data_IF_583875787929
#
_entry.id   IF_583875787929
#
_cell.length_a   1.000
_cell.length_b   1.000
_cell.length_c   1.000
_cell.angle_alpha   90.00
_cell.angle_beta   90.00
_cell.angle_gamma   90.00
#
_symmetry.space_group_name_H-M   'P 1'
#
loop_
_entity.id
_entity.type
_entity.pdbx_description
1 polymer ?
#
# COMPACT_ATOMS: atom_id res chain seq x y z
N UNK A 1 7.98 0.45 -18.09
CA UNK A 1 6.52 -0.10 -17.91
C UNK A 1 5.85 0.05 -18.67
N UNK A 2 4.51 -0.36 -18.97
CA UNK A 2 3.46 0.03 -19.82
C UNK A 2 2.90 1.35 -18.64
N UNK A 3 3.50 2.17 -18.85
CA UNK A 3 3.28 3.42 -18.22
C UNK A 3 2.34 4.21 -18.16
N UNK A 4 1.72 4.37 -16.61
CA UNK A 4 0.05 5.12 -16.84
C UNK A 4 0.83 6.38 -15.78
N UNK A 5 1.70 7.27 -16.70
CA UNK A 5 2.32 8.56 -15.55
C UNK A 5 1.55 9.27 -14.59
N UNK A 6 1.71 9.52 -13.58
CA UNK A 6 1.34 10.46 -13.12
C UNK A 6 1.57 11.84 -13.28
N UNK A 7 1.11 13.00 -13.00
CA UNK A 7 1.06 14.06 -12.87
C UNK A 7 2.03 14.45 -12.06
N UNK A 8 3.56 15.15 -12.64
CA UNK A 8 4.56 15.74 -12.06
C UNK A 8 3.71 17.42 -11.11
N UNK A 9 3.30 16.77 -9.90
CA UNK A 9 2.51 18.17 -9.42
C UNK A 9 4.11 18.61 -8.10
N UNK A 10 4.25 19.78 -8.04
CA UNK A 10 4.89 20.59 -6.93
C UNK A 10 4.28 20.93 -5.80
N UNK A 11 5.10 20.38 -4.56
CA UNK A 11 5.15 20.73 -3.30
C UNK A 11 4.70 21.87 -3.10
N UNK A 12 4.60 22.63 -1.98
CA UNK A 12 4.39 24.18 -1.95
C UNK A 12 5.65 24.55 -1.55
N UNK A 13 6.22 25.65 -2.57
CA UNK A 13 7.32 26.19 -2.04
C UNK A 13 8.28 25.28 -3.32
N UNK A 14 8.18 24.14 -3.94
CA UNK A 14 9.17 23.81 -4.96
C UNK A 14 8.71 24.87 -6.14
N UNK A 15 9.85 24.81 -6.91
CA UNK A 15 9.80 25.70 -8.43
C UNK A 15 8.34 24.87 -9.44
N UNK A 16 8.26 25.66 -10.54
CA UNK A 16 7.45 25.03 -11.41
C UNK A 16 8.46 24.11 -12.23
N UNK A 17 7.74 22.98 -12.73
CA UNK A 17 8.30 21.74 -13.32
C UNK A 17 7.04 21.57 -14.70
N UNK A 18 7.21 20.54 -15.22
CA UNK A 18 6.67 19.89 -16.13
C UNK A 18 5.57 19.42 -15.50
N UNK A 19 4.30 19.51 -15.89
CA UNK A 19 3.17 18.76 -15.76
C UNK A 19 3.12 16.95 -15.56
N UNK A 20 3.61 16.67 -17.48
CA UNK A 20 3.44 15.79 -18.20
C UNK A 20 5.01 15.70 -18.64
N UNK A 21 4.91 14.11 -19.21
CA UNK A 21 6.13 13.87 -20.43
C UNK A 21 5.16 14.82 -21.49
N UNK A 22 6.86 15.12 -22.34
CA UNK A 22 6.65 15.92 -23.70
C UNK A 22 7.09 15.35 -24.72
N UNK A 23 8.15 14.37 -24.16
CA UNK A 23 8.47 13.47 -25.39
C UNK A 23 8.30 11.99 -25.43
N UNK A 24 8.65 11.23 -25.89
CA UNK A 24 8.92 9.72 -25.98
C UNK A 24 9.88 9.61 -25.30
N UNK A 25 9.72 8.31 -24.04
CA UNK A 25 10.88 7.84 -23.21
C UNK A 25 11.82 7.21 -24.09
N UNK A 26 13.19 6.39 -23.51
CA UNK A 26 14.26 5.63 -24.41
C UNK A 26 13.37 4.06 -24.54
N UNK A 27 13.17 4.02 -23.73
CA UNK A 27 11.98 2.26 -24.51
C UNK A 27 11.08 2.55 -25.34
N UNK A 28 10.25 3.74 -25.61
CA UNK A 28 9.54 3.82 -26.92
C UNK A 28 10.42 3.68 -27.94
N UNK A 29 11.54 4.72 -27.83
CA UNK A 29 12.44 4.94 -28.70
C UNK A 29 12.94 3.60 -29.44
N UNK A 30 13.82 2.55 -28.35
CA UNK A 30 13.94 0.87 -28.17
C UNK A 30 12.88 0.44 -29.29
N UNK A 31 11.62 0.60 -28.41
CA UNK A 31 10.71 -0.63 -28.99
C UNK A 31 10.20 -0.29 -30.63
N UNK A 32 10.41 1.18 -31.26
CA UNK A 32 10.04 1.45 -32.35
C UNK A 32 11.30 1.37 -33.34
N UNK A 33 12.70 1.29 -33.04
CA UNK A 33 13.79 0.60 -33.36
C UNK A 33 13.39 -0.54 -33.82
N UNK A 34 13.62 -1.43 -32.66
CA UNK A 34 13.28 -2.73 -32.93
C UNK A 34 12.33 -3.43 -34.06
N UNK A 35 10.87 -2.66 -33.62
CA UNK A 35 9.79 -2.82 -35.00
C UNK A 35 9.93 -2.71 -35.95
N UNK A 36 10.58 -1.37 -36.24
CA UNK A 36 9.90 -0.89 -37.31
C UNK A 36 11.57 -0.12 -38.22
N UNK A 37 13.12 -0.52 -37.49
CA UNK A 37 14.20 -0.16 -38.40
C UNK A 37 14.41 -0.66 -39.67
N UNK A 38 14.40 -0.15 -40.81
CA UNK A 38 14.38 -1.06 -42.25
C UNK A 38 16.17 -1.84 -42.22
N UNK A 39 16.13 -2.99 -42.67
CA UNK A 39 16.65 -4.36 -41.94
C UNK A 39 17.06 -5.25 -43.52
N UNK A 40 17.94 -5.49 -43.85
CA UNK A 40 18.19 -6.19 -45.07
C UNK A 40 17.59 -7.66 -44.73
N UNK A 41 17.48 -8.40 -45.27
CA UNK A 41 16.10 -9.55 -44.80
C UNK A 41 17.65 -10.73 -44.63
N UNK A 42 18.66 -10.74 -44.92
CA UNK A 42 19.81 -11.76 -44.65
C UNK A 42 20.47 -10.81 -43.87
N UNK A 43 19.46 -9.88 -43.37
CA UNK A 43 20.61 -9.42 -41.83
C UNK A 43 20.01 -9.10 -40.93
N UNK A 44 18.64 -9.31 -40.82
CA UNK A 44 17.40 -9.29 -40.38
C UNK A 44 17.68 -9.89 -38.55
N UNK A 45 18.08 -10.82 -38.75
CA UNK A 45 18.28 -11.95 -37.70
C UNK A 45 19.31 -11.51 -36.63
N UNK A 46 20.47 -11.08 -36.96
CA UNK A 46 21.27 -10.74 -36.22
C UNK A 46 21.26 -9.00 -36.09
N UNK A 47 20.59 -8.30 -36.57
CA UNK A 47 20.05 -6.84 -36.11
C UNK A 47 19.11 -6.44 -35.32
N UNK A 48 18.01 -7.52 -35.34
CA UNK A 48 17.15 -7.85 -34.65
C UNK A 48 17.95 -8.37 -33.26
N UNK A 49 18.64 -9.08 -32.69
CA UNK A 49 19.35 -9.67 -31.62
C UNK A 49 19.99 -8.24 -31.41
N UNK A 50 20.47 -8.00 -31.93
CA UNK A 50 21.78 -6.52 -31.27
C UNK A 50 20.83 -5.41 -30.58
N UNK A 51 19.82 -5.43 -31.14
CA UNK A 51 18.61 -3.87 -30.87
C UNK A 51 18.07 -4.89 -29.60
N UNK A 52 17.79 -6.31 -29.67
CA UNK A 52 17.16 -7.17 -28.07
C UNK A 52 17.74 -6.75 -27.16
N UNK A 53 19.67 -7.30 -27.37
CA UNK A 53 20.29 -7.37 -26.59
C UNK A 53 20.43 -6.05 -25.31
N UNK A 54 20.16 -4.43 -26.51
CA UNK A 54 19.84 -3.67 -25.17
C UNK A 54 18.71 -3.48 -24.02
N UNK A 55 18.45 -5.23 -23.91
CA UNK A 55 17.16 -4.84 -22.81
C UNK A 55 17.85 -5.21 -21.64
N UNK A 56 18.50 -4.84 -21.19
CA UNK A 56 19.58 -5.12 -19.76
C UNK A 56 19.82 -3.37 -19.38
N UNK A 57 19.22 -2.78 -20.41
CA UNK A 57 19.53 -1.19 -20.36
C UNK A 57 18.49 -0.84 -19.22
N UNK A 58 18.71 0.44 -18.02
CA UNK A 58 17.79 0.52 -16.87
C UNK A 58 17.06 1.35 -17.51
N UNK A 59 16.98 2.30 -18.40
CA UNK A 59 16.26 2.89 -19.61
C UNK A 59 14.92 2.50 -20.29
N UNK A 60 15.34 1.00 -20.27
CA UNK A 60 14.41 0.39 -21.41
C UNK A 60 13.78 -0.53 -20.28
N UNK A 61 13.29 -0.89 -19.08
CA UNK A 61 12.90 -1.11 -18.23
C UNK A 61 11.43 -1.52 -18.82
N UNK A 62 10.76 -2.31 -18.82
CA UNK A 62 9.23 -3.08 -18.72
C UNK A 62 8.85 -4.23 -18.10
N UNK A 63 7.51 -3.74 -18.08
CA UNK A 63 6.54 -4.79 -16.94
C UNK A 63 5.15 -4.63 -17.61
N UNK A 64 4.78 -4.99 -17.48
CA UNK A 64 2.77 -5.08 -17.96
C UNK A 64 2.39 -5.15 -17.32
N UNK A 65 0.82 -4.94 -17.55
CA UNK A 65 -0.57 -5.28 -16.75
C UNK A 65 -0.33 -6.26 -15.91
N UNK A 66 0.11 -7.26 -16.24
CA UNK A 66 0.00 -8.73 -15.04
C UNK A 66 1.50 -8.21 -14.46
N UNK A 67 2.59 -8.23 -14.67
CA UNK A 67 3.71 -7.59 -13.96
C UNK A 67 3.17 -6.75 -12.63
N UNK A 68 2.09 -5.83 -13.17
CA UNK A 68 1.89 -4.54 -12.28
C UNK A 68 1.15 -5.50 -11.16
N UNK A 69 0.34 -6.95 -11.19
CA UNK A 69 -0.79 -7.36 -10.96
C UNK A 69 -2.61 -7.27 -11.35
N UNK A 70 -2.66 -6.97 -12.62
CA UNK A 70 -3.72 -6.97 -12.63
C UNK A 70 -4.12 -8.25 -13.92
N UNK A 71 -5.44 -8.82 -13.38
CA UNK A 71 -6.16 -9.47 -14.30
C UNK A 71 -5.64 -11.02 -14.12
N UNK A 72 -4.62 -11.58 -13.73
CA UNK A 72 -4.16 -12.80 -13.22
C UNK A 72 -3.88 -13.24 -11.09
N UNK A 73 -3.44 -14.21 -11.29
CA UNK A 73 -2.75 -14.79 -9.96
C UNK A 73 -1.71 -13.93 -9.40
N UNK A 74 -1.24 -13.62 -10.46
CA UNK A 74 0.09 -12.75 -10.10
C UNK A 74 0.03 -11.26 -9.25
N UNK A 75 0.08 -11.42 -7.71
CA UNK A 75 -0.57 -9.95 -7.08
C UNK A 75 0.58 -8.79 -7.30
N UNK A 76 1.45 -8.47 -8.16
CA UNK A 76 2.32 -7.57 -8.81
C UNK A 76 3.08 -7.59 -7.34
N UNK A 77 4.58 -8.13 -7.18
CA UNK A 77 4.93 -7.79 -5.81
C UNK A 77 6.42 -7.21 -5.86
N UNK A 78 6.49 -6.93 -7.54
CA UNK A 78 7.49 -6.10 -7.46
C UNK A 78 7.27 -4.81 -7.68
N UNK A 79 7.90 -3.57 -6.43
CA UNK A 79 7.45 -2.48 -6.46
C UNK A 79 7.76 -1.36 -7.56
N UNK A 80 8.55 -1.86 -8.57
CA UNK A 80 8.90 -1.47 -9.93
C UNK A 80 8.03 -1.02 -10.81
N UNK A 81 7.24 -1.94 -10.41
CA UNK A 81 6.38 -2.17 -11.69
C UNK A 81 4.87 -1.28 -11.31
N UNK A 82 4.53 -0.45 -11.74
CA UNK A 82 3.16 0.48 -10.84
C UNK A 82 2.62 1.30 -11.83
N UNK A 83 1.30 1.75 -12.18
CA UNK A 83 0.87 2.39 -12.72
C UNK A 83 1.08 4.16 -11.82
N UNK A 84 0.70 5.42 -12.25
CA UNK A 84 0.33 6.07 -11.82
C UNK A 84 1.27 7.02 -10.65
N UNK A 85 2.83 6.17 -10.59
CA UNK A 85 3.89 6.70 -9.94
C UNK A 85 5.07 7.53 -10.52
N UNK A 86 6.02 8.26 -10.26
CA UNK A 86 6.79 9.24 -10.56
C UNK A 86 8.01 9.26 -10.00
N UNK A 87 9.19 8.85 -11.52
CA UNK A 87 10.95 9.13 -10.72
C UNK A 87 11.20 7.20 -10.36
N UNK A 88 12.25 7.67 -10.36
CA UNK A 88 13.32 6.69 -10.15
C UNK A 88 12.87 5.55 -8.50
N UNK A 89 12.62 6.51 -8.04
CA UNK A 89 12.37 6.63 -6.24
C UNK A 89 11.22 6.33 -5.97
N UNK A 90 9.87 5.62 -6.13
CA UNK A 90 8.66 5.49 -6.21
C UNK A 90 8.40 5.35 -4.68
N UNK A 91 9.12 5.24 -3.53
CA UNK A 91 9.00 5.56 -1.86
C UNK A 91 9.08 7.16 -1.85
N UNK A 92 9.93 7.76 -2.67
CA UNK A 92 10.34 9.47 -2.21
C UNK A 92 8.89 9.53 -3.32
N UNK A 93 8.37 9.37 -4.20
CA UNK A 93 7.22 9.49 -4.78
C UNK A 93 5.90 9.57 -3.99
N UNK A 94 6.06 8.45 -3.42
CA UNK A 94 4.63 7.67 -2.14
C UNK A 94 4.62 8.97 -1.09
N UNK A 95 5.84 9.14 -0.32
CA UNK A 95 6.07 10.74 0.24
C UNK A 95 5.84 11.96 0.17
N UNK A 96 5.84 12.29 -1.38
CA UNK A 96 5.38 13.13 -1.87
C UNK A 96 3.93 13.37 -2.28
N UNK A 97 3.50 12.39 -2.27
CA UNK A 97 1.95 12.38 -2.85
C UNK A 97 1.10 12.11 -1.74
N UNK A 98 1.28 11.53 -0.41
CA UNK A 98 0.84 11.87 0.80
C UNK A 98 0.43 13.70 1.07
N UNK A 99 2.52 14.12 0.79
CA UNK A 99 2.61 15.56 1.20
C UNK A 99 1.65 16.08 0.20
N UNK A 100 1.39 15.99 -1.18
CA UNK A 100 0.42 16.52 -1.78
C UNK A 100 -0.84 16.82 -1.55
N UNK A 101 -1.16 15.53 -1.14
CA UNK A 101 -2.84 15.10 -0.80
C UNK A 101 -3.41 16.48 0.96
N UNK A 102 -2.52 16.13 1.97
CA UNK A 102 -2.48 17.00 2.81
C UNK A 102 -2.71 18.90 2.53
N UNK A 103 -1.61 19.12 1.66
CA UNK A 103 -1.55 20.40 0.97
C UNK A 103 -2.97 20.51 0.05
N UNK A 104 -3.83 19.71 -0.44
CA UNK A 104 -4.79 20.02 -0.97
C UNK A 104 -6.01 20.09 -0.48
N UNK A 105 -6.03 19.22 0.83
CA UNK A 105 -6.74 19.93 1.49
C UNK A 105 -6.69 20.64 2.49
N UNK A 106 -5.74 21.27 2.90
CA UNK A 106 -5.22 22.17 3.24
C UNK A 106 -6.43 23.52 2.92
N UNK A 107 -5.86 23.59 1.39
CA UNK A 107 -6.30 24.57 -0.01
C UNK A 107 -7.15 24.49 -0.09
N UNK A 108 -8.11 23.16 -0.06
CA UNK A 108 -9.63 22.77 -0.57
C UNK A 108 -10.63 23.82 0.52
N UNK A 109 -10.04 23.26 1.93
CA UNK A 109 -10.30 24.02 3.17
C UNK A 109 -10.50 25.34 3.50
N UNK A 110 -9.82 26.23 3.17
CA UNK A 110 -9.35 27.73 3.06
C UNK A 110 -9.98 28.19 1.74
N UNK A 111 -9.70 27.69 0.60
CA UNK A 111 -10.50 28.39 -0.55
C UNK A 111 -11.88 28.58 -0.21
N UNK A 112 -12.55 29.80 -0.64
CA UNK A 112 -14.12 30.62 -0.49
C UNK A 112 -14.33 29.99 -1.96
N UNK A 113 -15.65 29.28 -2.24
CA UNK A 113 -15.98 29.34 -3.44
C UNK A 113 -16.68 30.85 -4.19
N UNK A 114 -16.21 30.93 -5.16
CA UNK A 114 -16.86 31.77 -5.88
C UNK A 114 -18.43 31.98 -6.53
N UNK A 115 -18.80 33.34 -7.32
CA UNK A 115 -20.33 32.77 -7.99
C UNK A 115 -20.14 32.23 -9.56
N UNK A 116 -20.87 31.42 -10.00
CA UNK A 116 -20.65 30.60 -11.09
C UNK A 116 -19.68 29.22 -11.57
N UNK A 117 -18.97 28.97 -9.76
CA UNK A 117 -18.77 27.95 -9.88
C UNK A 117 -19.18 26.32 -9.53
N UNK A 118 -18.54 25.29 -9.93
CA UNK A 118 -19.28 24.06 -9.62
C UNK A 118 -19.47 23.93 -8.39
N UNK A 119 -20.81 23.62 -7.58
CA UNK A 119 -20.95 23.31 -6.17
C UNK A 119 -20.23 22.01 -5.75
N UNK A 120 -19.89 20.92 -6.52
CA UNK A 120 -19.06 19.81 -6.07
C UNK A 120 -17.73 19.96 -6.41
N UNK A 121 -17.05 21.07 -6.82
CA UNK A 121 -15.26 21.14 -6.83
C UNK A 121 -14.75 20.49 -5.75
N UNK A 122 -14.84 21.04 -4.45
CA UNK A 122 -14.34 20.90 -3.16
C UNK A 122 -14.38 19.17 -2.94
N UNK A 123 -15.94 18.67 -3.35
CA UNK A 123 -16.01 17.82 -2.88
C UNK A 123 -15.18 16.49 -3.56
N UNK A 124 -15.10 17.09 -5.22
CA UNK A 124 -14.39 16.02 -5.99
C UNK A 124 -12.93 16.26 -5.98
N UNK A 125 -12.35 17.47 -5.35
CA UNK A 125 -10.67 17.72 -4.81
C UNK A 125 -10.48 16.18 -4.08
N UNK A 126 -11.30 16.46 -3.01
CA UNK A 126 -11.32 15.15 -1.66
C UNK A 126 -11.25 14.01 -1.84
N UNK A 127 -12.11 13.74 -3.06
CA UNK A 127 -12.12 12.21 -3.41
C UNK A 127 -11.07 11.75 -4.07
N UNK A 128 -10.93 12.57 -5.23
CA UNK A 128 -9.15 12.32 -6.44
C UNK A 128 -8.24 12.08 -5.15
N UNK A 129 -7.88 13.06 -4.32
CA UNK A 129 -6.70 12.97 -3.65
C UNK A 129 -6.86 11.94 -2.67
N UNK A 130 -8.14 11.17 -2.38
CA UNK A 130 -8.18 10.02 -1.68
C UNK A 130 -8.00 8.43 -2.67
N UNK A 131 -8.69 8.57 -3.52
CA UNK A 131 -8.19 8.08 -4.79
C UNK A 131 -7.00 7.77 -5.31
N UNK A 132 -6.27 8.95 -5.46
CA UNK A 132 -4.81 8.94 -5.29
C UNK A 132 -4.23 8.40 -4.25
N UNK A 133 -4.23 8.79 -3.30
CA UNK A 133 -3.50 8.31 -2.41
C UNK A 133 -3.69 6.48 -2.02
N UNK A 134 -4.74 6.40 -2.50
CA UNK A 134 -5.14 4.89 -2.57
C UNK A 134 -4.09 4.21 -3.44
N UNK A 135 -4.00 4.05 -4.49
CA UNK A 135 -2.97 4.05 -5.74
C UNK A 135 -1.80 4.18 -4.65
N UNK A 136 -1.23 5.22 -4.77
CA UNK A 136 0.06 4.96 -3.62
C UNK A 136 0.18 3.53 -2.57
N UNK A 137 -1.21 4.23 -1.44
CA UNK A 137 -0.99 2.91 -0.86
C UNK A 137 -0.74 1.58 -1.37
N UNK A 138 -1.35 1.24 -2.29
CA UNK A 138 -1.38 0.18 -3.21
C UNK A 138 0.43 -0.68 -3.35
N UNK A 139 0.87 0.72 -3.74
CA UNK A 139 2.56 0.29 -5.00
C UNK A 139 3.44 0.42 -3.88
N UNK A 140 2.95 1.30 -2.56
CA UNK A 140 4.26 1.40 -1.58
C UNK A 140 4.35 0.18 -0.71
N UNK A 141 3.05 -0.75 -0.48
CA UNK A 141 2.48 -1.69 0.09
C UNK A 141 3.39 -2.78 -0.33
N UNK A 142 3.38 -2.87 -1.74
CA UNK A 142 4.62 -3.93 -2.38
C UNK A 142 6.25 -4.12 -2.24
N UNK A 143 6.60 -3.06 -1.80
CA UNK A 143 7.70 -3.04 -0.71
C UNK A 143 7.79 -3.90 0.46
N UNK A 144 6.85 -4.50 1.17
CA UNK A 144 6.84 -5.39 2.37
C UNK A 144 6.98 -6.27 1.76
N UNK A 145 7.86 -7.61 2.10
CA UNK A 145 7.65 -8.75 1.39
C UNK A 145 7.88 -8.89 -0.13
N UNK A 146 8.00 -7.94 -0.60
CA UNK A 146 8.31 -7.18 -2.46
C UNK A 146 9.73 -8.23 -2.45
N UNK A 147 9.49 -8.28 -4.02
CA UNK A 147 11.06 -9.06 -4.81
C UNK A 147 10.73 -8.40 -6.03
N UNK A 148 12.22 -8.09 -6.30
CA UNK A 148 12.59 -7.70 -7.91
C UNK A 148 12.24 -8.84 -8.70
N UNK A 149 11.59 -9.30 -9.69
CA UNK A 149 11.71 -10.10 -10.54
C UNK A 149 12.23 -9.42 -11.75
N UNK A 150 13.07 -10.34 -12.55
CA UNK A 150 14.04 -10.26 -13.82
C UNK A 150 13.70 -11.23 -14.95
N UNK A 151 13.34 -10.60 -16.13
CA UNK A 151 13.31 -11.45 -17.48
C UNK A 151 14.86 -11.87 -17.77
N UNK A 152 15.52 -12.78 -17.06
CA UNK A 152 16.76 -13.95 -17.79
C UNK A 152 16.63 -14.62 -18.53
N UNK A 153 17.34 -14.22 -19.23
CA UNK A 153 17.75 -14.60 -21.03
C UNK A 153 18.93 -15.13 -20.71
N UNK A 154 18.87 -16.41 -20.67
CA UNK A 154 20.74 -16.92 -21.14
C UNK A 154 21.57 -16.49 -22.30
N UNK A 155 23.03 -16.06 -21.59
CA UNK A 155 23.98 -15.32 -22.25
C UNK A 155 23.55 -14.17 -22.84
N UNK A 156 22.19 -13.25 -22.41
CA UNK A 156 21.54 -11.92 -22.78
C UNK A 156 21.74 -11.11 -21.54
N UNK A 157 20.96 -11.35 -20.21
CA UNK A 157 20.82 -11.02 -19.21
C UNK A 157 21.51 -11.84 -18.04
N UNK A 158 22.13 -10.66 -17.70
CA UNK A 158 23.25 -11.34 -16.72
C UNK A 158 22.02 -11.61 -15.09
N UNK A 159 22.67 -12.26 -13.76
CA UNK A 159 22.48 -12.17 -12.62
C UNK A 159 20.46 -12.99 -12.20
N UNK A 160 19.69 -12.39 -11.13
CA UNK A 160 19.12 -13.62 -10.82
C UNK A 160 17.54 -12.51 -10.88
N UNK A 161 16.85 -14.21 -10.96
CA UNK A 161 15.26 -14.10 -11.42
C UNK A 161 14.65 -13.13 -10.58
N UNK A 162 14.96 -13.58 -9.78
CA UNK A 162 14.36 -13.00 -8.28
C UNK A 162 15.39 -12.45 -7.47
N UNK A 163 14.80 -11.24 -6.83
CA UNK A 163 15.44 -10.69 -5.61
C UNK A 163 14.75 -10.40 -4.69
N UNK A 164 14.63 -10.38 -3.46
CA UNK A 164 13.88 -9.34 -2.59
C UNK A 164 14.34 -8.08 -2.34
N UNK A 165 13.73 -7.22 -1.86
CA UNK A 165 13.44 -6.02 -2.23
C UNK A 165 14.14 -6.28 -0.83
N UNK A 166 15.23 -4.76 -0.79
CA UNK A 166 16.65 -4.57 -0.12
C UNK A 166 16.09 -4.10 1.12
N UNK A 167 16.18 -4.83 2.27
CA UNK A 167 15.72 -4.92 3.82
C UNK A 167 15.74 -3.57 4.15
N UNK A 168 16.10 -2.81 3.72
CA UNK A 168 16.53 -1.21 4.44
C UNK A 168 15.15 -0.55 3.65
N UNK A 169 14.98 -0.78 2.49
CA UNK A 169 13.77 -0.35 1.32
C UNK A 169 12.16 -0.73 1.81
N UNK A 170 12.32 -2.43 2.56
CA UNK A 170 11.04 -2.99 2.90
C UNK A 170 10.69 -1.99 4.36
N UNK A 171 11.87 -1.80 5.40
CA UNK A 171 11.47 -1.19 6.48
C UNK A 171 10.85 0.34 6.50
N UNK A 172 11.88 0.98 5.39
CA UNK A 172 11.42 2.35 5.27
C UNK A 172 9.89 2.58 4.71
N UNK A 173 9.59 1.52 3.83
CA UNK A 173 8.11 1.31 3.47
C UNK A 173 7.08 1.19 4.42
N UNK A 174 7.35 0.40 5.30
CA UNK A 174 6.32 -0.17 6.82
C UNK A 174 6.66 0.99 7.22
N UNK A 175 7.49 1.87 8.20
CA UNK A 175 7.85 2.90 8.55
C UNK A 175 6.59 3.85 8.00
N UNK A 176 6.50 4.58 6.67
CA UNK A 176 5.63 5.21 5.89
C UNK A 176 4.40 5.07 6.23
N UNK A 177 4.31 3.53 5.90
CA UNK A 177 2.52 2.89 6.29
C UNK A 177 2.42 3.37 7.40
N UNK A 178 3.04 2.74 8.58
CA UNK A 178 2.74 2.71 10.17
C UNK A 178 2.45 4.36 10.39
N UNK A 179 3.48 5.15 9.98
CA UNK A 179 3.37 6.54 10.61
C UNK A 179 2.45 7.89 10.20
N UNK A 180 2.46 6.76 8.70
CA UNK A 180 1.71 8.21 7.62
C UNK A 180 0.08 7.58 7.28
N UNK A 181 0.47 6.36 6.26
CA UNK A 181 -1.48 6.30 5.76
C UNK A 181 -2.14 5.30 7.21
N UNK A 182 -1.73 4.89 7.74
CA UNK A 182 -2.41 4.06 9.36
C UNK A 182 -2.96 4.92 10.35
N UNK A 183 -2.04 6.56 10.57
CA UNK A 183 -2.13 7.10 11.43
C UNK A 183 -3.37 8.35 11.10
N UNK A 184 -4.17 8.34 12.14
CA UNK A 184 -5.60 9.46 12.00
C UNK A 184 -5.17 10.95 12.25
N UNK A 185 -3.99 11.27 12.15
CA UNK A 185 -3.24 12.20 12.61
C UNK A 185 -3.08 12.66 11.08
N UNK A 186 -2.69 12.18 10.21
CA UNK A 186 -2.60 12.70 8.72
C UNK A 186 -3.63 12.94 7.85
N UNK A 187 -4.95 13.14 8.55
CA UNK A 187 -6.12 13.17 7.87
C UNK A 187 -7.03 14.00 8.57
N UNK A 188 -6.64 15.27 8.60
CA UNK A 188 -6.89 16.75 9.35
C UNK A 188 -8.59 17.11 8.31
N UNK A 189 -9.73 17.31 8.94
CA UNK A 189 -10.47 17.81 7.73
C UNK A 189 -11.47 18.37 9.26
N UNK A 190 -12.10 20.02 8.71
CA UNK A 190 -12.41 20.89 9.78
C UNK A 190 -13.57 20.05 9.61
N UNK A 191 -14.98 20.31 11.19
CA UNK A 191 -15.93 20.04 10.96
C UNK A 191 -17.13 20.93 10.29
N UNK A 192 -16.19 22.47 10.43
CA UNK A 192 -17.10 23.53 9.11
C UNK A 192 -16.62 23.78 7.91
N UNK A 193 -15.71 23.06 7.17
CA UNK A 193 -15.61 22.20 5.90
C UNK A 193 -16.90 21.25 5.84
N UNK A 194 -17.02 20.42 6.48
CA UNK A 194 -17.83 18.79 5.69
C UNK A 194 -19.07 19.76 5.96
N UNK A 195 -19.67 20.38 6.52
CA UNK A 195 -20.96 21.14 6.23
C UNK A 195 -21.73 21.82 5.35
N UNK A 196 -20.06 22.30 4.81
CA UNK A 196 -20.09 22.71 3.92
C UNK A 196 -20.57 22.15 2.43
N UNK A 197 -20.09 20.78 2.40
CA UNK A 197 -20.42 19.85 1.09
C UNK A 197 -21.78 19.64 0.61
N UNK A 198 -21.96 20.06 -0.68
CA UNK A 198 -23.24 19.80 -1.08
C UNK A 198 -23.54 17.87 -1.30
N UNK A 199 -24.73 17.55 -1.49
CA UNK A 199 -24.88 16.50 -2.53
C UNK A 199 -24.77 16.73 -3.82
N UNK A 200 -24.42 15.56 -4.60
CA UNK A 200 -23.78 15.13 -5.86
C UNK A 200 -25.43 15.14 -6.69
N UNK A 201 -25.99 16.44 -7.34
CA UNK A 201 -26.95 15.76 -7.82
C UNK A 201 -26.81 15.63 -9.17
N UNK A 202 -26.01 15.72 -9.37
CA UNK A 202 -25.50 15.21 -11.45
C UNK A 202 -25.09 13.15 -11.36
N UNK A 203 -24.84 12.68 -10.24
CA UNK A 203 -25.02 11.43 -10.51
C UNK A 203 -26.23 10.51 -9.52
N UNK A 204 -26.63 9.23 -10.01
CA UNK A 204 -27.61 9.10 -9.99
C UNK A 204 -27.75 8.51 -8.35
N UNK A 205 -26.58 7.84 -7.77
CA UNK A 205 -26.15 7.65 -6.12
C UNK A 205 -25.76 9.03 -5.87
N UNK A 206 -27.26 9.72 -5.17
CA UNK A 206 -27.27 11.22 -4.67
C UNK A 206 -26.36 10.86 -3.53
N UNK A 207 -24.62 10.89 -3.31
CA UNK A 207 -24.03 10.24 -2.04
C UNK A 207 -24.69 11.03 -1.25
N UNK A 208 -24.42 10.38 0.33
CA UNK A 208 -24.71 10.64 1.68
C UNK A 208 -23.50 12.03 1.69
N UNK A 209 -23.52 12.31 2.94
CA UNK A 209 -22.86 13.53 3.64
C UNK A 209 -21.23 12.86 3.46
N UNK A 210 -20.47 13.52 3.31
CA UNK A 210 -18.95 13.11 2.50
C UNK A 210 -18.37 12.91 4.06
N UNK A 211 -18.26 11.19 3.59
CA UNK A 211 -17.65 10.72 5.06
C UNK A 211 -16.00 10.39 4.83
N UNK A 212 -15.25 11.63 5.61
CA UNK A 212 -13.74 11.40 5.44
C UNK A 212 -13.13 9.84 6.66
N UNK A 213 -13.98 9.39 7.79
CA UNK A 213 -13.72 8.18 7.99
C UNK A 213 -13.76 6.87 7.15
N UNK A 214 -14.64 6.97 6.00
CA UNK A 214 -15.06 5.81 5.30
C UNK A 214 -13.82 5.74 4.13
N UNK A 215 -13.84 6.98 3.65
CA UNK A 215 -12.48 7.06 2.64
C UNK A 215 -11.38 6.90 3.37
N UNK A 216 -10.95 7.32 4.52
CA UNK A 216 -9.71 6.39 5.13
C UNK A 216 -10.08 5.23 5.57
N UNK A 217 -11.22 4.66 5.75
CA UNK A 217 -11.12 3.12 6.27
C UNK A 217 -10.84 2.23 5.07
N UNK A 218 -11.33 2.73 4.16
CA UNK A 218 -11.35 2.58 2.23
C UNK A 218 -9.83 2.68 2.10
N UNK A 219 -8.96 3.16 2.26
CA UNK A 219 -7.33 3.78 1.98
C UNK A 219 -7.00 2.78 2.67
N UNK A 220 -6.83 2.49 4.34
CA UNK A 220 -6.29 1.54 5.44
C UNK A 220 -6.56 -0.05 4.55
N UNK A 221 -7.72 -0.12 4.70
CA UNK A 221 -8.12 -1.20 4.23
C UNK A 221 -7.28 -1.93 2.97
N UNK A 222 -7.09 -1.36 1.95
CA UNK A 222 -5.88 -2.01 0.88
C UNK A 222 -4.71 -2.38 1.28
N UNK A 223 -4.30 -1.36 2.02
CA UNK A 223 -3.16 -1.48 2.68
C UNK A 223 -3.22 -2.75 3.65
N UNK A 224 -4.32 -3.16 4.64
CA UNK A 224 -4.31 -4.29 5.36
C UNK A 224 -4.45 -5.10 4.25
N UNK A 225 -5.22 -5.44 2.96
CA UNK A 225 -5.41 -6.74 2.38
C UNK A 225 -4.08 -7.03 1.73
N UNK A 226 -3.10 -5.97 0.89
CA UNK A 226 -2.07 -6.21 1.00
C UNK A 226 -0.96 -7.03 1.93
N UNK A 227 -0.95 -6.37 3.19
CA UNK A 227 0.21 -6.64 3.94
C UNK A 227 0.09 -7.99 5.10
N UNK A 228 -1.42 -7.88 5.10
CA UNK A 228 -2.06 -9.35 5.73
C UNK A 228 -2.14 -10.47 5.08
N UNK A 229 -1.73 -10.14 3.62
CA UNK A 229 -1.98 -11.52 2.16
C UNK A 229 -1.27 -12.80 3.02
N UNK A 230 -1.87 -13.69 2.21
CA UNK A 230 -1.20 -14.97 2.72
C UNK A 230 0.05 -14.81 1.59
N UNK A 231 -0.21 -14.19 0.37
CA UNK A 231 1.05 -14.10 -0.40
C UNK A 231 2.63 -13.35 -0.07
N UNK A 232 2.14 -12.09 0.53
CA UNK A 232 2.83 -11.13 1.31
C UNK A 232 3.52 -12.10 2.56
N UNK A 233 2.53 -12.97 3.61
CA UNK A 233 3.09 -13.81 4.43
C UNK A 233 4.22 -14.73 3.90
N UNK A 234 3.53 -15.56 3.04
CA UNK A 234 4.85 -16.25 2.39
C UNK A 234 5.82 -16.39 1.76
N UNK A 235 6.17 -14.69 1.23
CA UNK A 235 7.26 -14.57 0.73
C UNK A 235 8.12 -13.80 1.86
N UNK A 236 7.52 -13.23 2.97
CA UNK A 236 8.16 -13.15 4.13
C UNK A 236 9.03 -14.19 4.70
N UNK A 237 8.25 -15.01 4.89
CA UNK A 237 8.61 -16.74 5.31
C UNK A 237 9.76 -17.36 4.99
N UNK A 238 9.77 -17.06 3.44
CA UNK A 238 10.82 -17.75 2.27
C UNK A 238 11.68 -16.99 1.78
N UNK A 239 11.80 -15.84 2.13
CA UNK A 239 12.41 -14.04 1.55
C UNK A 239 14.16 -15.20 2.26
N UNK A 240 13.93 -15.26 3.44
CA UNK A 240 15.51 -15.74 3.87
C UNK A 240 16.80 -16.78 3.18
N UNK A 241 15.67 -17.36 1.90
CA UNK A 241 16.28 -18.34 1.29
C UNK A 241 16.70 -17.78 0.05
N UNK A 242 16.09 -17.11 -0.65
CA UNK A 242 16.42 -15.88 -1.50
C UNK A 242 17.66 -14.87 -1.02
N UNK A 243 18.50 -15.01 -0.02
CA UNK A 243 18.93 -14.17 0.59
C UNK A 243 20.55 -14.54 0.66
N UNK A 244 21.52 -13.85 0.26
CA UNK A 244 23.34 -14.52 0.60
C UNK A 244 23.03 -14.19 2.08
N UNK A 245 23.92 -15.71 2.52
CA UNK A 245 23.93 -16.11 3.74
C UNK A 245 24.28 -14.93 5.14
N UNK A 246 25.15 -13.73 4.40
CA UNK A 246 25.12 -12.56 5.26
C UNK A 246 24.12 -11.62 5.91
N UNK A 247 23.15 -11.97 5.04
CA UNK A 247 21.94 -10.87 4.72
C UNK A 247 20.46 -11.84 6.00
N UNK A 248 20.94 -12.86 5.51
CA UNK A 248 19.30 -13.97 6.54
C UNK A 248 19.14 -13.52 7.48
N UNK A 249 20.00 -13.14 8.27
CA UNK A 249 19.16 -12.89 9.78
C UNK A 249 19.16 -11.33 10.07
N UNK A 250 18.95 -10.63 8.85
CA UNK A 250 18.82 -9.44 9.25
C UNK A 250 17.22 -8.86 8.23
N UNK A 251 17.08 -10.15 7.59
CA UNK A 251 15.69 -10.22 6.73
C UNK A 251 14.55 -9.73 7.24
N UNK A 252 13.67 -9.03 6.83
CA UNK A 252 12.21 -8.46 7.56
C UNK A 252 11.63 -9.58 7.73
N UNK A 253 11.26 -9.98 8.65
CA UNK A 253 10.43 -11.09 9.26
C UNK A 253 8.73 -11.11 8.81
N UNK A 254 8.05 -11.72 9.12
CA UNK A 254 7.05 -12.17 9.52
C UNK A 254 5.83 -11.17 10.50
N UNK A 255 6.77 -11.83 11.42
CA UNK A 255 6.82 -11.14 13.02
C UNK A 255 7.12 -9.70 13.18
N UNK A 256 8.18 -9.17 12.48
CA UNK A 256 8.17 -7.69 12.17
C UNK A 256 7.27 -6.61 11.84
N UNK A 257 6.96 -7.33 10.39
CA UNK A 257 5.84 -6.78 10.16
C UNK A 257 4.38 -6.62 10.87
N UNK A 258 4.22 -7.85 11.14
CA UNK A 258 2.62 -8.17 11.61
C UNK A 258 3.05 -7.12 13.47
N UNK A 259 4.17 -7.08 14.38
CA UNK A 259 4.15 -6.54 15.04
C UNK A 259 4.11 -4.88 15.26
N UNK A 260 5.33 -4.76 13.68
CA UNK A 260 5.14 -3.50 13.61
C UNK A 260 3.61 -2.43 13.32
N UNK A 261 2.76 -3.50 12.39
CA UNK A 261 2.01 -2.88 12.06
C UNK A 261 0.57 -2.78 13.09
N UNK A 262 0.34 -4.06 14.03
CA UNK A 262 -0.29 -4.33 15.41
C UNK A 262 0.15 -3.31 16.02
N UNK A 263 1.33 -2.96 16.05
CA UNK A 263 1.51 -1.72 17.11
C UNK A 263 1.14 -0.28 16.72
N UNK A 264 1.40 -0.02 15.58
CA UNK A 264 0.99 1.46 15.02
C UNK A 264 -0.75 1.38 15.17
N UNK A 265 -1.43 0.50 14.52
CA UNK A 265 -2.85 0.26 14.86
C UNK A 265 -3.66 0.75 15.96
N UNK A 266 -2.86 -0.34 17.33
CA UNK A 266 -3.13 -0.21 18.59
C UNK A 266 -1.95 0.98 19.26
N UNK A 267 -1.71 1.81 19.16
CA UNK A 267 -0.76 2.97 18.96
C UNK A 267 -0.96 3.30 21.06
N UNK A 268 -2.64 3.58 21.01
CA UNK A 268 -3.11 4.14 22.28
C UNK A 268 -3.60 3.23 23.47
N UNK A 269 -3.24 1.83 23.16
CA UNK A 269 -2.88 0.97 24.17
C UNK A 269 -1.99 0.70 25.22
N UNK A 270 -0.63 1.53 24.52
CA UNK A 270 0.28 1.77 25.39
C UNK A 270 0.06 2.77 26.33
N UNK A 271 -0.13 3.93 25.89
CA UNK A 271 -0.54 5.01 26.44
C UNK A 271 -1.56 5.63 27.56
N UNK A 272 -2.97 4.46 27.18
CA UNK A 272 -4.20 4.61 27.28
C UNK A 272 -4.74 5.86 26.75
N UNK A 273 -4.55 6.44 26.06
CA UNK A 273 -5.33 7.34 24.77
C UNK A 273 -6.52 7.01 24.70
N UNK A 274 -7.56 7.80 24.80
CA UNK A 274 -8.83 8.19 24.14
C UNK A 274 -8.40 7.99 22.77
N UNK A 275 -9.12 6.44 21.94
CA UNK A 275 -9.08 5.81 20.42
C UNK A 275 -10.36 6.46 19.70
N UNK A 276 -9.83 7.26 18.95
CA UNK A 276 -11.00 8.10 17.96
C UNK A 276 -11.36 7.54 17.30
N UNK A 277 -12.72 7.74 16.55
CA UNK A 277 -13.75 7.05 15.51
C UNK A 277 -12.83 6.17 14.61
N UNK A 278 -12.16 6.89 13.60
CA UNK A 278 -10.88 6.30 12.74
C UNK A 278 -10.59 5.43 12.81
N UNK A 279 -9.67 5.68 14.12
CA UNK A 279 -8.77 4.47 14.80
C UNK A 279 -9.06 3.27 15.45
N UNK A 280 -10.88 3.45 15.79
CA UNK A 280 -11.63 2.50 15.94
C UNK A 280 -11.86 1.45 14.72
N UNK A 281 -12.30 2.66 13.58
CA UNK A 281 -12.70 1.53 12.25
C UNK A 281 -11.88 0.90 11.84
N UNK A 282 -10.31 1.60 11.81
CA UNK A 282 -9.12 0.28 11.51
C UNK A 282 -9.25 -0.67 12.36
N UNK A 283 -8.99 -0.72 14.25
CA UNK A 283 -8.58 -1.62 14.39
C UNK A 283 -10.04 -2.91 14.33
N UNK A 284 -11.05 -2.43 14.19
CA UNK A 284 -11.77 -3.34 13.53
C UNK A 284 -11.57 -4.44 12.35
N UNK A 285 -11.17 -3.33 10.95
CA UNK A 285 -10.78 -3.91 9.70
C UNK A 285 -9.55 -4.81 9.89
N UNK A 286 -8.75 -4.44 10.84
CA UNK A 286 -7.19 -5.66 11.47
C UNK A 286 -8.00 -6.58 11.77
N UNK A 287 -8.78 -6.44 13.10
CA UNK A 287 -9.64 -7.64 13.47
C UNK A 287 -10.02 -8.71 12.14
N UNK A 288 -11.03 -8.18 11.57
CA UNK A 288 -12.14 -8.63 10.64
C UNK A 288 -10.43 -9.67 9.10
N UNK A 289 -9.14 -8.89 9.18
CA UNK A 289 -8.19 -10.16 8.33
C UNK A 289 -7.97 -10.87 9.48
N UNK A 290 -7.18 -10.26 10.72
CA UNK A 290 -7.01 -11.38 11.48
C UNK A 290 -7.81 -12.91 12.13
N UNK A 291 -9.38 -12.78 12.03
CA UNK A 291 -10.07 -13.61 11.86
C UNK A 291 -9.95 -14.28 10.72
N UNK A 292 -9.87 -13.66 9.01
CA UNK A 292 -9.38 -15.22 8.20
C UNK A 292 -8.03 -15.55 8.54
N UNK A 293 -7.23 -14.81 8.84
CA UNK A 293 -5.85 -15.30 9.26
C UNK A 293 -6.28 -16.45 10.28
N UNK A 294 -7.07 -16.29 11.27
CA UNK A 294 -6.95 -17.79 12.01
C UNK A 294 -7.91 -18.35 11.92
N UNK A 295 -8.40 -18.30 10.60
CA UNK A 295 -9.78 -19.92 10.03
C UNK A 295 -8.15 -20.66 10.11
N UNK A 296 -8.49 -22.02 11.00
CA UNK A 296 -7.89 -23.00 10.55
C UNK A 296 -8.01 -23.93 9.72
N UNK A 297 -9.63 -24.17 9.24
CA UNK A 297 -9.80 -24.66 8.17
C UNK A 297 -9.11 -24.48 7.03
N UNK A 298 -8.41 -22.97 6.50
CA UNK A 298 -8.57 -22.39 5.66
C UNK A 298 -6.56 -22.24 5.39
N UNK A 299 -6.25 -22.05 6.50
CA UNK A 299 -4.64 -21.62 7.01
C UNK A 299 -3.92 -22.41 7.99
N UNK A 300 -4.66 -23.45 8.46
CA UNK A 300 -4.07 -24.41 9.55
C UNK A 300 -3.43 -25.59 8.73
N UNK A 301 -3.88 -25.26 7.42
CA UNK A 301 -2.93 -26.71 6.27
C UNK A 301 -1.25 -26.25 6.05
N UNK A 302 -0.59 -27.15 6.10
CA UNK A 302 1.05 -27.51 6.09
C UNK A 302 1.31 -25.77 5.18
N UNK A 303 0.31 -25.24 4.06
CA UNK A 303 1.28 -24.15 3.19
C UNK A 303 1.52 -22.88 4.19
N UNK A 304 0.53 -22.72 5.04
CA UNK A 304 0.31 -21.86 5.96
C UNK A 304 0.53 -21.62 7.53
N UNK A 305 1.11 -23.15 7.67
CA UNK A 305 1.26 -22.94 9.34
C UNK A 305 2.02 -21.86 9.86
N UNK A 306 2.92 -21.83 9.74
CA UNK A 306 3.80 -20.36 10.03
C UNK A 306 3.47 -19.61 10.16
N UNK A 307 2.40 -19.15 9.04
CA UNK A 307 1.77 -17.32 9.07
C UNK A 307 0.51 -18.05 9.98
N UNK A 308 -0.14 -18.58 10.23
CA UNK A 308 -1.03 -19.26 11.22
C UNK A 308 -0.65 -18.79 12.98
N UNK A 309 0.59 -19.96 12.98
CA UNK A 309 1.47 -19.97 13.77
C UNK A 309 1.67 -18.36 14.54
N UNK A 310 2.25 -17.30 13.42
CA UNK A 310 2.65 -16.16 13.98
C UNK A 310 1.09 -15.29 13.88
N UNK A 311 0.30 -15.30 13.42
CA UNK A 311 -1.07 -14.53 13.58
C UNK A 311 -1.36 -14.92 14.78
N UNK A 312 -1.29 -16.00 15.19
CA UNK A 312 -1.92 -16.73 16.51
C UNK A 312 -1.24 -15.98 18.04
N UNK A 313 0.70 -16.25 17.84
CA UNK A 313 0.75 -15.47 18.42
C UNK A 313 1.08 -14.00 19.01
N UNK A 314 0.60 -13.56 17.87
CA UNK A 314 0.56 -11.45 17.83
C UNK A 314 -0.81 -11.37 18.51
N UNK A 315 -2.10 -12.30 17.86
CA UNK A 315 -3.41 -12.01 18.06
C UNK A 315 -3.60 -12.31 20.29
N UNK A 316 -2.87 -13.26 20.22
CA UNK A 316 -2.39 -13.04 21.84
C UNK A 316 -1.98 -12.25 22.93
N UNK A 317 -0.53 -12.00 22.19
CA UNK A 317 -0.23 -10.38 22.65
C UNK A 317 -0.90 -9.39 22.46
N UNK A 318 -1.77 -9.14 21.85
CA UNK A 318 -2.98 -8.45 21.40
C UNK A 318 -3.89 -8.01 22.29
N UNK A 319 -4.32 -9.64 23.17
CA UNK A 319 -5.78 -9.79 23.86
C UNK A 319 -4.65 -9.24 24.96
N UNK A 320 -3.58 -9.75 25.72
CA UNK A 320 -3.16 -9.12 26.42
C UNK A 320 -2.87 -7.77 26.97
N UNK A 321 -2.77 -6.95 25.69
CA UNK A 321 -2.27 -5.69 25.98
C UNK A 321 -3.91 -4.79 26.06
N UNK A 322 -5.04 -5.30 25.21
CA UNK A 322 -6.28 -5.36 25.40
C UNK A 322 -6.85 -5.15 26.73
N UNK A 323 -6.64 -5.58 27.58
CA UNK A 323 -6.81 -6.27 28.95
C UNK A 323 -6.40 -5.11 30.13
N UNK A 324 -4.97 -4.70 30.06
CA UNK A 324 -3.90 -4.20 30.37
C UNK A 324 -4.61 -2.39 30.10
N UNK A 325 -5.04 -2.27 28.61
CA UNK A 325 -5.40 -0.91 28.61
C UNK A 325 -6.88 -0.74 28.78
N UNK A 326 -7.97 -1.66 29.18
CA UNK A 326 -9.14 -1.09 29.55
C UNK A 326 -8.96 -1.17 31.06
N UNK A 327 -7.96 -1.75 31.69
CA UNK A 327 -8.20 -1.38 33.45
C UNK A 327 -7.34 0.01 33.61
N UNK A 328 -7.20 0.63 32.69
CA UNK A 328 -6.95 2.36 32.68
C UNK A 328 -8.24 3.07 32.86
N UNK A 329 -8.50 3.80 34.44
CA UNK A 329 -9.03 4.82 34.46
C UNK A 329 -9.12 6.33 32.95
N UNK A 330 -10.19 6.66 33.15
CA UNK A 330 -10.17 7.92 32.57
C UNK A 330 -10.31 8.13 30.95
N UNK A 331 -11.17 6.93 30.70
CA UNK A 331 -11.50 6.73 29.33
C UNK A 331 -13.08 6.98 29.10
N UNK A 332 -13.59 7.03 27.73
CA UNK A 332 -14.50 7.57 27.71
C UNK A 332 -15.61 6.33 27.17
N UNK A 333 -16.91 6.50 27.41
CA UNK A 333 -17.91 4.85 27.14
C UNK A 333 -17.57 4.56 25.84
N UNK A 334 -17.13 5.43 25.08
CA UNK A 334 -16.94 4.91 23.64
C UNK A 334 -15.82 3.74 23.49
N UNK A 335 -14.82 4.33 24.02
CA UNK A 335 -13.07 3.87 24.06
C UNK A 335 -13.48 2.58 25.35
N UNK A 336 -14.24 3.08 26.30
CA UNK A 336 -14.35 1.34 27.07
C UNK A 336 -15.13 0.43 26.21
N UNK A 337 -16.48 0.78 25.68
CA UNK A 337 -17.00 -0.34 25.02
C UNK A 337 -16.36 -0.79 24.11
N UNK A 338 -15.61 -0.08 22.81
CA UNK A 338 -14.64 -0.59 21.92
C UNK A 338 -13.72 -1.63 22.49
N UNK A 339 -13.18 -1.17 23.16
CA UNK A 339 -11.79 -2.22 23.72
C UNK A 339 -12.59 -3.56 24.34
N UNK A 340 -13.62 -3.15 25.55
CA UNK A 340 -14.35 -4.62 25.59
C UNK A 340 -14.93 -5.34 24.37
N UNK A 341 -15.80 -4.86 23.40
CA UNK A 341 -15.84 -5.25 22.18
C UNK A 341 -14.63 -6.20 21.34
N UNK A 342 -13.61 -5.34 21.17
CA UNK A 342 -12.66 -5.85 20.96
C UNK A 342 -11.98 -7.02 21.26
N UNK A 343 -11.67 -7.28 22.76
CA UNK A 343 -11.49 -8.42 23.83
C UNK A 343 -12.17 -9.58 23.45
N UNK A 344 -13.59 -9.46 23.53
CA UNK A 344 -14.29 -10.28 23.41
C UNK A 344 -14.17 -10.74 21.82
N UNK A 345 -14.39 -10.27 20.46
CA UNK A 345 -14.07 -10.63 18.87
C UNK A 345 -12.74 -11.59 19.37
N UNK A 346 -11.36 -10.73 19.93
CA UNK A 346 -9.96 -11.04 19.68
C UNK A 346 -10.39 -12.74 20.41
N UNK A 347 -10.91 -12.72 21.97
CA UNK A 347 -10.91 -13.97 22.70
C UNK A 347 -11.64 -15.18 21.96
N UNK A 348 -12.65 -14.81 21.00
CA UNK A 348 -13.56 -15.91 20.56
C UNK A 348 -12.84 -16.53 19.99
N UNK A 349 -12.07 -15.67 18.92
CA UNK A 349 -11.32 -16.10 17.88
C UNK A 349 -10.05 -17.01 17.93
N UNK A 350 -9.70 -16.86 19.15
CA UNK A 350 -8.38 -17.21 19.65
C UNK A 350 -8.68 -18.42 20.55
N UNK A 351 -10.51 -19.03 20.68
CA UNK A 351 -10.96 -20.32 21.21
C UNK A 351 -11.54 -20.57 20.14
N UNK A 352 -11.76 -20.58 19.02
CA UNK A 352 -12.69 -21.17 18.02
C UNK A 352 -11.51 -21.97 17.30
N UNK A 353 -9.99 -21.70 17.39
CA UNK A 353 -9.53 -21.73 16.64
C UNK A 353 -9.15 -23.32 17.24
N UNK A 354 -9.57 -23.06 18.75
CA UNK A 354 -9.00 -24.79 19.34
C UNK A 354 -9.71 -25.98 19.61
N UNK A 355 -11.02 -25.44 18.58
CA UNK A 355 -12.12 -26.74 18.74
C UNK A 355 -12.25 -27.71 17.17
N UNK A 356 -11.21 -28.85 17.38
CA UNK A 356 -11.74 -29.85 16.45
C UNK A 356 -10.47 -31.12 16.33
N UNK A 357 -10.40 -31.93 16.84
CA UNK A 357 -9.46 -32.66 17.33
C UNK A 357 -10.75 -33.88 17.25
#
# INVERSE_FOLDING_TARGET
>A
VMDYNAYNLPLKGEGKTSIANTTLGAYDYWAVEYAYKPIATEQEAAELAKIAARSTEPQLAYGDDFDQGVGGPYDGFDPRTNQRDLGDDPLAYARKRLKLSQELWERVQTRKPEAGEDPLRARRSVFESFRQLGMTANNVSKYVGGMHAERVVPGVTPGQAFKPVDNAQQREALRFIAGGLLSSDSFKFKPEFLVTQSLDYNEWDRGLPMSIPDSVSALQGRVLDRLMSPNTARRLIEQSSYLPEAQRKSAVSLSEVYGTLQGAIFSELKTGAEIDRMRRSLQREYLRRLQAQLNRATNGATVYADAFSMARYHATQLSNELRAAAAKPGLSVETRAHLAETQDMLSSMLKATLVRS
#
